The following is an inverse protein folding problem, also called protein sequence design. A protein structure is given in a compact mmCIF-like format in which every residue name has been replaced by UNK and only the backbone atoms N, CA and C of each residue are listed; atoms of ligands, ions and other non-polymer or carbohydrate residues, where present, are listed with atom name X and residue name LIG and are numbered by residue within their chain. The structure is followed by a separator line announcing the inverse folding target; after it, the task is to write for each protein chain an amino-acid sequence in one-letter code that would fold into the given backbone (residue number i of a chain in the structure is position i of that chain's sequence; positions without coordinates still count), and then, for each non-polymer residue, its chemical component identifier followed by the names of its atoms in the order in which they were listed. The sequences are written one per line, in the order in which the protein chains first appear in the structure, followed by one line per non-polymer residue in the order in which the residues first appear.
data_IF_077889914560
#
_entry.id   IF_077889914560
#
_cell.length_a   1.000
_cell.length_b   1.000
_cell.length_c   1.000
_cell.angle_alpha   90.00
_cell.angle_beta   90.00
_cell.angle_gamma   90.00
#
_symmetry.space_group_name_H-M   'P 1'
#
loop_
_entity.id
_entity.type
_entity.pdbx_description
1 polymer ?
#
# COMPACT_ATOMS: atom_id res chain seq x y z
N UNK A 1 48.70 -61.33 28.22
CA UNK A 1 49.03 -61.44 26.44
C UNK A 1 49.03 -59.68 26.28
N UNK A 2 49.69 -59.14 26.43
CA UNK A 2 50.93 -58.48 25.44
C UNK A 2 50.75 -58.80 24.22
N UNK A 3 51.48 -58.06 22.93
CA UNK A 3 51.82 -56.68 23.23
C UNK A 3 52.01 -55.89 21.48
N UNK A 4 52.42 -54.57 21.22
CA UNK A 4 53.26 -53.75 22.14
C UNK A 4 52.76 -52.62 21.33
N UNK A 5 53.06 -51.25 21.59
CA UNK A 5 53.61 -49.92 20.72
C UNK A 5 55.42 -49.62 20.30
N UNK A 6 55.33 -48.70 19.27
CA UNK A 6 56.23 -47.89 20.01
C UNK A 6 55.74 -46.39 19.57
N UNK A 7 55.70 -45.29 19.69
CA UNK A 7 57.04 -44.26 20.07
C UNK A 7 56.91 -43.50 18.50
N UNK A 8 56.79 -42.17 18.94
CA UNK A 8 57.49 -40.87 19.69
C UNK A 8 58.77 -40.43 19.38
N UNK A 9 58.99 -39.20 19.06
CA UNK A 9 58.69 -38.53 20.32
C UNK A 9 59.19 -36.92 19.81
N UNK A 10 58.80 -35.67 20.71
CA UNK A 10 59.37 -34.08 21.26
C UNK A 10 59.15 -33.11 21.05
N UNK A 11 58.86 -32.05 21.17
CA UNK A 11 59.26 -31.26 22.51
C UNK A 11 58.55 -30.35 22.97
N UNK A 12 58.03 -30.38 24.34
CA UNK A 12 57.91 -29.18 24.91
C UNK A 12 58.64 -28.36 26.21
N UNK A 13 58.84 -27.09 26.46
CA UNK A 13 57.94 -26.52 27.38
C UNK A 13 57.60 -25.21 27.89
N UNK A 14 57.41 -24.68 28.66
CA UNK A 14 56.19 -24.16 29.61
C UNK A 14 56.49 -23.22 30.54
N UNK A 15 55.28 -22.69 31.58
CA UNK A 15 54.85 -21.50 32.49
C UNK A 15 55.46 -20.00 31.61
N UNK A 16 55.14 -19.25 32.38
CA UNK A 16 54.02 -19.10 33.96
C UNK A 16 53.11 -18.08 33.92
N UNK A 17 52.39 -17.83 35.31
CA UNK A 17 51.40 -16.99 35.73
C UNK A 17 51.34 -15.35 36.08
N UNK A 18 50.89 -14.63 35.83
CA UNK A 18 50.04 -13.55 36.72
C UNK A 18 50.95 -12.29 37.33
N UNK A 19 50.17 -11.14 37.48
CA UNK A 19 49.46 -11.21 37.87
C UNK A 19 49.47 -9.39 37.65
N UNK A 20 48.18 -8.68 38.53
CA UNK A 20 47.91 -7.30 38.01
C UNK A 20 48.32 -5.56 38.90
N UNK A 21 48.39 -4.70 38.08
CA UNK A 21 48.93 -3.25 38.63
C UNK A 21 48.89 -2.31 37.75
N UNK A 22 47.65 -1.20 38.50
CA UNK A 22 47.49 0.02 37.93
C UNK A 22 48.52 1.05 38.67
N UNK A 23 48.93 2.12 37.55
CA UNK A 23 49.39 3.05 37.77
C UNK A 23 49.49 4.29 37.12
N UNK A 24 48.98 5.72 37.36
CA UNK A 24 48.83 6.59 36.86
C UNK A 24 50.59 7.40 36.60
N UNK A 25 50.93 7.87 35.30
CA UNK A 25 51.55 9.11 35.37
C UNK A 25 51.40 10.14 34.35
N UNK A 26 50.96 11.53 34.69
CA UNK A 26 50.69 12.32 33.96
C UNK A 26 52.18 13.21 33.27
N UNK A 27 51.67 14.38 32.52
CA UNK A 27 52.71 15.27 32.20
C UNK A 27 53.65 15.75 31.63
N UNK A 28 53.61 15.89 30.30
CA UNK A 28 54.49 17.34 29.84
C UNK A 28 53.94 17.99 28.63
N UNK A 29 53.41 19.68 28.75
CA UNK A 29 53.23 20.15 28.09
C UNK A 29 54.77 20.51 27.24
N UNK A 30 55.09 20.82 26.10
CA UNK A 30 55.87 21.95 25.48
C UNK A 30 55.18 22.67 23.91
N UNK A 31 55.44 23.93 24.11
CA UNK A 31 54.97 24.80 23.32
C UNK A 31 56.24 24.76 22.38
N UNK A 32 56.23 24.89 21.14
CA UNK A 32 56.54 25.82 20.05
C UNK A 32 56.25 25.83 18.68
N UNK A 33 55.86 27.03 18.21
CA UNK A 33 55.48 27.50 16.85
C UNK A 33 56.01 26.28 15.26
N UNK A 34 55.06 26.16 14.87
CA UNK A 34 55.25 26.97 13.19
C UNK A 34 53.79 27.24 12.69
N UNK A 35 54.07 28.02 12.08
CA UNK A 35 52.71 29.16 11.40
C UNK A 35 53.17 30.07 10.39
N UNK A 36 53.08 29.48 8.85
CA UNK A 36 52.57 30.36 7.80
C UNK A 36 52.94 29.56 6.51
N UNK A 37 51.99 28.74 6.14
CA UNK A 37 51.88 28.40 4.81
C UNK A 37 50.99 27.79 4.29
N UNK A 38 49.74 27.46 5.03
CA UNK A 38 48.77 26.44 4.69
C UNK A 38 47.19 27.66 4.23
N UNK A 39 47.41 28.75 4.71
CA UNK A 39 46.28 30.10 4.85
C UNK A 39 45.79 30.52 3.71
N UNK A 40 46.27 30.14 2.09
CA UNK A 40 45.79 30.82 1.06
C UNK A 40 45.56 29.83 -0.22
N UNK A 41 45.04 28.67 0.33
CA UNK A 41 44.48 27.40 -0.47
C UNK A 41 42.80 27.49 -0.41
N UNK A 42 42.16 27.40 0.80
CA UNK A 42 40.55 27.87 1.54
C UNK A 42 40.09 28.40 1.28
N UNK A 43 40.56 29.70 0.75
CA UNK A 43 39.86 31.08 0.77
C UNK A 43 38.78 31.12 -0.66
N UNK A 44 39.64 30.50 -2.01
CA UNK A 44 38.78 30.61 -3.50
C UNK A 44 38.10 29.67 -3.34
N UNK A 45 37.73 28.60 -3.12
CA UNK A 45 36.87 27.40 -2.99
C UNK A 45 35.40 27.89 -2.35
N UNK A 46 35.67 28.84 -0.81
CA UNK A 46 33.85 29.05 -0.50
C UNK A 46 33.45 30.49 -1.37
N UNK A 47 34.03 31.08 -2.05
CA UNK A 47 33.38 32.39 -3.03
C UNK A 47 32.73 31.56 -4.49
N UNK A 48 33.64 30.08 -4.83
CA UNK A 48 32.08 30.09 -5.89
C UNK A 48 31.10 29.02 -5.60
N UNK A 49 30.94 28.83 -4.23
CA UNK A 49 30.45 27.81 -3.84
C UNK A 49 28.84 29.22 -3.29
N UNK A 50 29.50 30.09 -2.86
CA UNK A 50 28.40 30.71 -2.50
C UNK A 50 27.45 31.87 -3.66
N UNK A 51 28.55 31.96 -4.84
CA UNK A 51 27.88 32.25 -6.23
C UNK A 51 27.13 31.97 -6.87
N UNK A 52 27.16 30.11 -6.73
CA UNK A 52 26.51 29.15 -7.28
C UNK A 52 25.03 29.13 -6.19
N UNK A 53 25.09 29.47 -5.27
CA UNK A 53 23.47 29.29 -4.39
C UNK A 53 23.13 30.81 -4.51
N UNK A 54 23.34 32.01 -4.46
CA UNK A 54 22.91 33.04 -4.76
C UNK A 54 22.36 32.46 -6.56
N UNK A 55 22.99 31.64 -7.58
CA UNK A 55 22.42 31.74 -9.11
C UNK A 55 21.01 30.85 -8.49
N UNK A 56 21.20 29.74 -8.05
CA UNK A 56 20.04 28.81 -7.62
C UNK A 56 18.82 29.44 -6.84
N UNK A 57 19.06 29.96 -6.21
CA UNK A 57 17.88 31.25 -5.37
C UNK A 57 17.25 31.86 -6.43
N UNK A 58 18.13 33.06 -6.98
CA UNK A 58 17.56 33.82 -8.15
C UNK A 58 16.41 32.48 -9.49
N UNK A 59 16.95 31.74 -9.42
CA UNK A 59 16.31 31.12 -10.58
C UNK A 59 15.17 30.73 -10.48
N UNK A 60 14.75 30.21 -9.03
CA UNK A 60 14.18 29.15 -7.96
C UNK A 60 13.09 30.79 -7.95
N UNK A 61 13.24 31.83 -7.99
CA UNK A 61 11.93 32.75 -7.60
C UNK A 61 11.73 33.26 -8.88
N UNK A 62 12.35 33.11 -10.16
CA UNK A 62 11.65 33.13 -11.36
C UNK A 62 10.97 32.44 -11.51
N UNK A 63 11.28 30.67 -11.59
CA UNK A 63 10.42 29.24 -11.46
C UNK A 63 8.95 29.60 -10.94
N UNK A 64 9.09 30.05 -9.79
CA UNK A 64 7.95 30.65 -8.91
C UNK A 64 7.23 31.61 -8.80
N UNK A 65 7.58 32.13 -10.22
CA UNK A 65 7.05 33.76 -10.88
C UNK A 65 6.18 33.62 -12.19
N UNK A 66 6.45 32.14 -12.95
CA UNK A 66 5.91 31.78 -14.00
C UNK A 66 4.58 30.92 -13.84
N UNK A 67 4.41 30.67 -12.94
CA UNK A 67 3.84 29.39 -12.11
C UNK A 67 2.20 30.31 -11.87
N UNK A 68 1.65 30.22 -12.81
CA UNK A 68 0.04 31.07 -12.65
C UNK A 68 -0.86 29.78 -12.07
N UNK A 69 -1.99 29.68 -11.07
CA UNK A 69 -2.58 28.61 -10.38
C UNK A 69 -3.48 28.25 -11.23
N UNK A 70 -3.12 26.90 -12.27
CA UNK A 70 -4.48 26.14 -12.88
C UNK A 70 -5.51 25.55 -12.23
N UNK A 71 -6.70 26.11 -11.97
CA UNK A 71 -8.02 25.19 -11.28
C UNK A 71 -8.25 23.96 -12.18
N UNK A 72 -8.62 23.48 -10.85
CA UNK A 72 -8.91 22.04 -10.62
C UNK A 72 -10.23 21.19 -11.74
N UNK A 73 -10.69 22.14 -12.88
CA UNK A 73 -11.78 21.25 -13.40
C UNK A 73 -11.33 21.32 -14.99
N UNK A 74 -9.91 20.77 -14.59
CA UNK A 74 -9.03 19.97 -16.08
C UNK A 74 -9.64 18.60 -16.48
N UNK A 75 -10.27 17.69 -14.91
CA UNK A 75 -10.13 16.69 -14.92
C UNK A 75 -11.64 15.80 -15.96
N UNK A 76 -12.67 16.80 -15.92
CA UNK A 76 -13.81 16.34 -16.54
C UNK A 76 -13.48 16.19 -18.41
N UNK A 77 -12.80 16.83 -19.04
CA UNK A 77 -12.96 17.08 -20.11
C UNK A 77 -12.05 15.94 -21.00
N UNK A 78 -10.92 15.32 -20.01
CA UNK A 78 -10.48 14.33 -21.06
C UNK A 78 -11.18 12.70 -20.73
N UNK A 79 -12.28 12.68 -20.40
CA UNK A 79 -13.33 12.02 -20.47
C UNK A 79 -14.00 11.90 -21.53
N UNK A 80 -14.71 12.95 -21.65
CA UNK A 80 -15.56 13.04 -22.94
C UNK A 80 -15.12 13.18 -24.12
N UNK A 81 -14.25 13.41 -24.23
CA UNK A 81 -13.27 13.25 -25.30
C UNK A 81 -13.39 12.11 -25.96
N UNK A 82 -13.09 10.83 -25.52
CA UNK A 82 -12.87 9.44 -25.15
C UNK A 82 -14.30 8.66 -25.55
N UNK A 83 -14.96 9.13 -25.28
CA UNK A 83 -16.70 8.49 -25.58
C UNK A 83 -17.61 9.25 -27.05
N UNK A 84 -16.81 10.26 -27.45
CA UNK A 84 -17.55 10.59 -28.69
C UNK A 84 -16.92 9.74 -29.85
N UNK A 85 -15.88 9.31 -29.41
CA UNK A 85 -15.32 8.98 -30.39
C UNK A 85 -15.44 7.13 -31.12
N UNK A 86 -16.70 6.74 -30.44
CA UNK A 86 -17.13 5.31 -30.93
C UNK A 86 -18.63 5.21 -31.29
N UNK A 87 -19.19 6.21 -31.56
CA UNK A 87 -20.67 6.33 -32.22
C UNK A 87 -20.35 6.80 -33.56
N UNK A 88 -20.43 6.16 -34.67
CA UNK A 88 -20.71 6.50 -35.94
C UNK A 88 -21.79 6.65 -35.91
N UNK A 89 -22.82 7.80 -36.73
CA UNK A 89 -23.63 7.61 -37.19
C UNK A 89 -24.02 7.11 -38.24
N UNK A 90 -25.49 6.40 -38.56
CA UNK A 90 -26.11 5.40 -39.56
C UNK A 90 -27.37 5.69 -38.83
N UNK A 91 -28.58 6.33 -39.36
CA UNK A 91 -29.53 6.35 -39.72
C UNK A 91 -30.49 5.72 -40.35
N UNK A 92 -31.62 4.13 -40.61
CA UNK A 92 -32.83 4.11 -41.47
C UNK A 92 -33.81 4.76 -41.36
N UNK A 93 -33.93 5.30 -42.81
CA UNK A 93 -35.50 6.07 -42.67
C UNK A 93 -36.30 5.14 -42.22
N UNK A 94 -37.58 5.43 -41.60
CA UNK A 94 -39.11 4.94 -42.12
C UNK A 94 -39.89 5.92 -42.15
N UNK A 95 -41.00 5.84 -43.18
CA UNK A 95 -41.79 6.69 -43.91
C UNK A 95 -43.21 7.18 -42.54
N UNK A 96 -43.72 8.65 -42.46
CA UNK A 96 -44.72 8.57 -41.83
C UNK A 96 -45.67 8.44 -42.51
N UNK A 97 -46.98 7.85 -41.94
CA UNK A 97 -48.53 8.02 -42.97
C UNK A 97 -49.54 7.42 -41.79
N UNK A 98 -50.60 8.67 -41.27
CA UNK A 98 -51.70 8.18 -40.28
C UNK A 98 -52.55 7.84 -40.28
N UNK A 99 -53.38 7.83 -39.25
CA UNK A 99 -54.68 7.17 -39.17
C UNK A 99 -54.81 6.07 -38.47
N UNK A 100 -54.78 6.22 -36.90
CA UNK A 100 -56.08 5.73 -36.35
C UNK A 100 -56.30 6.60 -35.30
N UNK A 101 -56.98 8.07 -35.14
CA UNK A 101 -57.52 8.44 -33.72
C UNK A 101 -58.67 7.32 -33.77
N UNK A 102 -58.78 7.71 -32.14
CA UNK A 102 -60.03 7.22 -31.73
C UNK A 102 -60.45 5.87 -31.52
N UNK A 103 -59.50 5.21 -30.76
CA UNK A 103 -60.13 3.98 -29.69
C UNK A 103 -60.30 4.35 -28.12
N UNK A 104 -60.94 5.46 -27.23
CA UNK A 104 -61.49 5.36 -26.53
C UNK A 104 -60.58 5.64 -25.01
N UNK A 105 -60.91 6.99 -24.97
CA UNK A 105 -60.21 7.04 -23.16
C UNK A 105 -61.03 6.26 -22.45
N UNK A 106 -60.40 5.68 -21.53
CA UNK A 106 -60.36 5.09 -20.11
C UNK A 106 -59.08 3.93 -19.65
N UNK A 107 -58.11 4.56 -19.73
CA UNK A 107 -57.20 3.93 -19.02
C UNK A 107 -56.95 4.91 -17.70
N UNK A 108 -56.83 4.20 -16.71
CA UNK A 108 -56.73 5.37 -15.13
C UNK A 108 -55.41 5.73 -15.42
N UNK A 109 -55.35 6.97 -14.97
CA UNK A 109 -53.89 7.58 -14.69
C UNK A 109 -53.47 7.48 -12.95
N UNK A 110 -52.72 6.10 -13.64
CA UNK A 110 -51.77 5.96 -12.58
C UNK A 110 -50.41 6.75 -12.54
N UNK A 111 -50.30 7.65 -11.69
CA UNK A 111 -48.92 8.60 -12.02
C UNK A 111 -47.89 7.70 -11.68
N UNK A 112 -46.39 7.52 -12.06
CA UNK A 112 -45.32 6.82 -11.87
C UNK A 112 -45.80 6.77 -10.45
N UNK A 113 -45.36 4.72 -9.88
CA UNK A 113 -45.58 4.07 -9.21
C UNK A 113 -43.98 4.37 -8.89
N UNK A 114 -43.51 5.19 -7.88
CA UNK A 114 -41.91 5.41 -7.63
C UNK A 114 -41.46 4.18 -6.85
N UNK A 115 -40.76 3.53 -8.16
CA UNK A 115 -40.62 2.23 -7.61
C UNK A 115 -39.05 2.78 -6.78
N UNK A 116 -39.04 2.04 -5.57
CA UNK A 116 -38.15 2.25 -4.88
C UNK A 116 -37.10 0.97 -4.52
N UNK A 117 -36.61 1.18 -5.30
CA UNK A 117 -35.42 0.01 -5.51
C UNK A 117 -35.02 -0.35 -3.94
N UNK A 118 -35.60 -1.42 -3.73
CA UNK A 118 -34.61 -2.05 -2.40
C UNK A 118 -33.52 -2.55 -2.49
N UNK A 119 -32.56 -1.48 -2.23
CA UNK A 119 -30.70 -1.59 -2.15
C UNK A 119 -31.05 -2.88 -0.96
N UNK A 120 -29.68 -3.09 -1.04
CA UNK A 120 -29.28 -5.08 -0.12
C UNK A 120 -28.50 -3.90 0.45
N UNK A 121 -28.16 -3.65 1.78
CA UNK A 121 -27.63 -3.17 2.67
C UNK A 121 -26.35 -4.41 3.27
N UNK A 122 -25.52 -3.77 3.25
CA UNK A 122 -24.31 -4.27 4.02
C UNK A 122 -24.00 -4.30 5.53
N UNK A 123 -23.65 -5.21 6.13
CA UNK A 123 -23.74 -5.19 7.69
C UNK A 123 -22.62 -4.22 7.93
N UNK A 124 -21.38 -4.00 7.56
CA UNK A 124 -20.51 -2.84 7.75
C UNK A 124 -20.73 -1.80 6.99
N UNK A 125 -20.61 -0.44 6.94
CA UNK A 125 -20.03 0.67 5.96
C UNK A 125 -18.62 0.31 5.67
N UNK A 126 -18.03 0.68 4.29
CA UNK A 126 -16.86 0.32 3.73
C UNK A 126 -16.54 1.93 3.05
N UNK A 127 -15.38 1.81 3.31
CA UNK A 127 -14.59 3.08 2.54
C UNK A 127 -13.41 2.95 1.66
N UNK A 128 -13.43 2.97 0.15
CA UNK A 128 -12.38 3.11 -0.49
C UNK A 128 -11.31 3.96 -0.70
N UNK A 129 -10.15 3.68 -0.41
CA UNK A 129 -8.82 4.61 -0.47
C UNK A 129 -8.13 4.15 -1.45
N UNK A 130 -7.60 5.44 -2.09
CA UNK A 130 -6.29 5.33 -3.40
C UNK A 130 -5.37 5.56 -2.68
N UNK A 131 -4.54 5.35 -2.84
CA UNK A 131 -2.80 6.27 -2.24
C UNK A 131 -2.01 5.95 -3.62
N UNK A 132 -1.38 6.74 -4.17
CA UNK A 132 -0.33 7.34 -5.05
C UNK A 132 0.73 7.81 -4.27
N UNK A 133 1.86 7.09 -4.75
CA UNK A 133 3.18 7.65 -4.34
C UNK A 133 3.92 8.44 -4.90
N UNK A 134 3.11 9.98 -4.39
CA UNK A 134 4.18 10.92 -4.84
C UNK A 134 5.64 10.99 -4.09
N UNK A 135 6.30 11.18 -4.36
CA UNK A 135 7.92 11.63 -3.77
C UNK A 135 7.91 12.88 -3.25
N UNK A 136 7.25 13.88 -3.87
CA UNK A 136 7.35 15.22 -3.43
C UNK A 136 6.28 15.46 -1.88
N UNK A 137 5.24 14.69 -1.57
CA UNK A 137 4.13 14.82 -0.56
C UNK A 137 4.62 13.98 0.34
N UNK A 138 4.26 14.36 1.63
CA UNK A 138 4.01 13.42 2.99
C UNK A 138 3.23 11.76 2.65
N UNK A 139 3.64 10.79 3.21
CA UNK A 139 3.01 9.73 3.36
C UNK A 139 1.09 9.80 3.18
N UNK A 140 1.02 10.77 3.87
CA UNK A 140 -0.63 10.73 4.75
C UNK A 140 -0.82 11.75 3.60
N UNK A 141 -0.76 12.71 2.57
CA UNK A 141 -1.11 13.44 2.16
C UNK A 141 -1.08 12.78 0.37
N UNK A 142 -0.49 11.27 0.19
CA UNK A 142 -0.74 10.60 -1.04
C UNK A 142 -1.74 10.06 -0.93
N UNK A 143 -3.04 9.74 0.25
CA UNK A 143 -3.39 9.11 0.40
C UNK A 143 -4.87 9.57 0.83
N UNK A 144 -5.65 9.47 -0.35
CA UNK A 144 -7.29 10.13 -0.48
C UNK A 144 -8.53 8.79 -0.08
N UNK A 145 -8.93 9.50 0.38
CA UNK A 145 -10.39 8.99 0.12
C UNK A 145 -11.53 9.08 -1.41
N UNK A 146 -11.85 8.07 -1.32
CA UNK A 146 -12.77 7.43 -2.91
C UNK A 146 -14.26 8.03 -2.52
N UNK A 147 -14.07 6.91 -2.14
CA UNK A 147 -16.02 6.77 -2.05
C UNK A 147 -16.29 5.91 -0.48
N UNK A 148 -17.57 6.13 -0.19
CA UNK A 148 -18.08 5.17 1.02
C UNK A 148 -19.11 4.60 0.23
N UNK A 149 -19.11 3.30 0.85
CA UNK A 149 -20.28 2.41 0.58
C UNK A 149 -20.42 0.98 1.47
N UNK A 150 -22.12 1.37 1.51
CA UNK A 150 -23.37 0.67 2.92
C UNK A 150 -24.19 -0.73 2.33
N UNK A 151 -24.25 0.01 0.64
CA UNK A 151 -24.85 -1.19 -0.29
C UNK A 151 -24.57 -1.83 -0.69
N UNK A 152 -24.51 -3.27 -0.94
CA UNK A 152 -24.40 -4.31 -2.91
C UNK A 152 -24.50 -3.79 -3.60
N UNK A 153 -25.50 -2.79 -4.17
CA UNK A 153 -25.12 -1.92 -5.41
C UNK A 153 -24.89 -0.88 -5.44
N UNK A 154 -23.87 0.17 -4.38
CA UNK A 154 -22.96 0.72 -4.16
C UNK A 154 -21.59 0.26 -4.33
N UNK A 155 -21.12 -0.92 -3.82
CA UNK A 155 -20.18 -1.36 -3.94
C UNK A 155 -19.81 -1.72 -5.59
N UNK A 156 -21.01 -2.22 -6.03
CA UNK A 156 -20.23 -2.65 -7.56
C UNK A 156 -20.79 -1.82 -8.53
N UNK A 157 -21.95 -0.62 -8.55
CA UNK A 157 -21.30 0.59 -8.63
C UNK A 157 -19.77 1.66 -8.57
N UNK A 158 -19.34 1.47 -7.51
CA UNK A 158 -17.97 1.62 -7.13
C UNK A 158 -16.74 0.97 -8.02
N UNK A 159 -16.99 -0.84 -8.08
CA UNK A 159 -16.12 -1.23 -8.53
C UNK A 159 -16.04 -1.20 -9.98
N UNK A 160 -17.13 -1.15 -10.34
CA UNK A 160 -17.47 -0.86 -12.00
C UNK A 160 -16.87 0.29 -12.51
N UNK A 161 -16.87 1.60 -12.05
CA UNK A 161 -16.50 2.73 -12.07
C UNK A 161 -14.91 2.88 -12.01
N UNK A 162 -14.28 1.92 -11.16
CA UNK A 162 -12.57 1.95 -10.58
C UNK A 162 -11.78 1.19 -11.30
N UNK A 163 -10.34 1.81 -11.84
CA UNK A 163 -9.39 1.52 -12.57
C UNK A 163 -9.47 -0.15 -12.21
N UNK A 164 -9.43 -1.60 -12.80
CA UNK A 164 -8.54 -2.46 -12.41
C UNK A 164 -7.46 -3.06 -11.64
N UNK A 165 -6.93 -3.27 -10.64
CA UNK A 165 -5.90 -3.01 -9.68
C UNK A 165 -4.60 -3.37 -10.62
N UNK A 166 -4.69 -4.35 -11.79
CA UNK A 166 -4.00 -4.95 -12.72
C UNK A 166 -3.52 -3.24 -14.11
N UNK A 167 -4.23 -2.72 -13.85
CA UNK A 167 -4.14 -1.34 -14.85
C UNK A 167 -3.81 -0.06 -14.05
N UNK A 168 -3.48 -0.41 -12.98
CA UNK A 168 -2.98 0.68 -12.46
C UNK A 168 -1.37 0.78 -12.25
N UNK A 169 -0.79 2.03 -12.51
CA UNK A 169 0.40 2.55 -12.32
C UNK A 169 1.41 1.92 -11.08
N UNK A 170 2.55 1.28 -11.60
CA UNK A 170 3.71 0.83 -10.49
C UNK A 170 3.92 2.14 -9.18
N UNK A 171 3.47 1.99 -7.86
CA UNK A 171 3.53 2.70 -6.31
C UNK A 171 2.19 2.69 -5.88
N UNK A 172 1.10 2.94 -6.59
CA UNK A 172 -0.43 2.90 -6.30
C UNK A 172 -0.86 1.69 -5.83
N UNK A 173 -1.78 2.00 -4.61
CA UNK A 173 -2.35 1.29 -3.85
C UNK A 173 -4.18 1.09 -4.23
N UNK A 174 -4.78 0.44 -3.74
CA UNK A 174 -6.00 0.56 -3.37
C UNK A 174 -6.50 0.21 -1.66
N UNK A 175 -7.02 0.57 -1.50
CA UNK A 175 -7.56 -0.18 0.53
C UNK A 175 -8.97 0.20 0.67
N UNK A 176 -9.87 -1.21 0.91
CA UNK A 176 -10.80 -1.04 1.57
C UNK A 176 -11.17 -1.36 2.81
N UNK A 177 -11.64 -0.23 3.81
CA UNK A 177 -11.39 -0.25 5.19
C UNK A 177 -13.21 -0.42 5.83
N UNK A 178 -13.03 -0.53 6.95
CA UNK A 178 -14.64 -0.11 7.76
C UNK A 178 -14.56 1.37 7.94
N UNK A 179 -15.45 1.81 7.92
CA UNK A 179 -15.71 3.33 8.07
C UNK A 179 -15.38 3.49 9.53
N UNK A 180 -14.72 4.57 10.07
CA UNK A 180 -13.97 5.25 11.01
C UNK A 180 -12.68 4.66 11.23
N UNK A 181 -12.25 3.62 10.33
CA UNK A 181 -10.66 3.20 10.34
C UNK A 181 -10.17 4.01 9.24
N UNK A 182 -8.82 3.86 9.19
CA UNK A 182 -7.99 4.62 8.13
C UNK A 182 -6.73 3.34 8.26
N UNK A 183 -6.54 3.53 7.01
CA UNK A 183 -5.37 2.16 6.14
C UNK A 183 -4.09 2.64 6.50
N UNK A 184 -3.71 3.05 7.86
CA UNK A 184 -2.25 3.00 8.31
C UNK A 184 -2.07 2.14 9.57
N UNK A 185 -0.96 2.38 9.91
CA UNK A 185 -0.54 1.31 11.35
C UNK A 185 -1.06 2.19 12.52
N UNK A 186 -1.01 3.33 12.06
CA UNK A 186 -1.14 4.39 13.41
C UNK A 186 -2.43 4.76 13.80
N UNK A 187 -3.46 3.83 13.13
CA UNK A 187 -4.68 3.77 13.84
C UNK A 187 -5.04 3.28 15.20
N UNK A 188 -5.77 3.79 15.57
CA UNK A 188 -6.24 3.07 16.74
C UNK A 188 -6.67 1.73 17.66
N UNK A 189 -7.19 1.06 15.80
CA UNK A 189 -7.43 0.05 15.66
C UNK A 189 -6.53 -1.19 14.61
N UNK A 190 -5.73 -0.58 14.12
CA UNK A 190 -4.44 -0.95 13.30
C UNK A 190 -3.02 -1.21 14.44
N UNK A 191 -2.62 -0.31 15.68
CA UNK A 191 -1.58 -0.23 15.68
C UNK A 191 -1.29 -1.64 16.64
N UNK A 192 -1.83 -2.55 17.24
CA UNK A 192 -2.12 -3.72 17.81
C UNK A 192 -2.17 -5.25 16.86
N UNK A 193 -2.53 -4.72 15.67
CA UNK A 193 -2.83 -5.57 14.82
C UNK A 193 -1.73 -6.08 13.82
N UNK A 194 -2.34 -6.94 12.65
CA UNK A 194 -1.45 -7.36 11.78
C UNK A 194 -2.23 -7.34 10.10
N UNK A 195 -1.63 -8.08 9.53
CA UNK A 195 -1.99 -8.87 8.13
C UNK A 195 -1.55 -9.66 7.92
N UNK A 196 -2.45 -10.42 7.08
CA UNK A 196 -2.18 -11.81 6.15
C UNK A 196 -1.55 -11.40 5.31
N UNK A 197 -0.93 -12.07 4.19
CA UNK A 197 -0.18 -11.67 3.22
C UNK A 197 0.09 -12.54 2.42
N UNK A 198 -0.83 -12.30 1.09
CA UNK A 198 -0.42 -12.71 -0.43
C UNK A 198 0.40 -11.93 -1.27
N UNK A 199 1.89 -12.62 -1.73
CA UNK A 199 2.45 -11.63 -2.59
C UNK A 199 2.53 -12.55 -4.10
N UNK A 200 2.00 -12.14 -5.03
CA UNK A 200 2.17 -12.38 -6.22
C UNK A 200 3.60 -11.59 -6.98
N UNK A 201 4.05 -12.80 -8.10
CA UNK A 201 5.16 -12.14 -9.14
C UNK A 201 4.08 -11.22 -9.84
N UNK A 202 5.20 -10.25 -10.50
CA UNK A 202 4.79 -9.73 -11.75
C UNK A 202 4.00 -10.19 -13.27
N UNK A 203 4.44 -11.30 -13.25
CA UNK A 203 4.28 -12.37 -14.07
C UNK A 203 2.83 -12.63 -14.09
N UNK A 204 1.97 -12.86 -12.72
CA UNK A 204 0.66 -12.89 -12.62
C UNK A 204 -0.56 -12.21 -12.46
N UNK A 205 0.44 -10.93 -12.73
CA UNK A 205 -0.52 -9.75 -12.71
C UNK A 205 -2.13 -9.44 -13.66
N UNK A 206 -1.45 -9.45 -15.09
CA UNK A 206 -2.73 -9.82 -15.73
C UNK A 206 -3.44 -11.29 -16.10
N UNK A 207 -3.10 -12.09 -14.94
CA UNK A 207 -3.72 -13.49 -14.46
C UNK A 207 -4.61 -13.69 -13.40
N UNK A 208 -4.13 -13.30 -12.32
CA UNK A 208 -4.93 -13.64 -10.85
C UNK A 208 -5.36 -12.49 -9.85
N UNK A 209 -4.10 -10.79 -10.84
CA UNK A 209 -4.29 -10.11 -9.17
C UNK A 209 -6.19 -9.14 -9.12
N UNK A 210 -6.47 -9.35 -10.19
CA UNK A 210 -7.62 -8.53 -10.28
C UNK A 210 -8.55 -9.51 -9.53
N UNK A 211 -8.78 -10.53 -10.18
CA UNK A 211 -9.71 -11.95 -9.49
C UNK A 211 -9.27 -11.73 -7.74
N UNK A 212 -8.08 -12.53 -7.50
CA UNK A 212 -7.40 -12.24 -5.86
C UNK A 212 -8.43 -11.21 -5.15
N UNK A 213 -7.98 -9.79 -6.08
CA UNK A 213 -7.93 -8.55 -5.15
C UNK A 213 -9.92 -8.47 -4.61
N UNK A 214 -10.80 -8.75 -6.08
CA UNK A 214 -12.24 -8.60 -6.05
C UNK A 214 -12.72 -10.00 -5.17
N UNK A 215 -12.28 -11.33 -5.39
CA UNK A 215 -12.06 -12.11 -4.30
C UNK A 215 -12.00 -11.65 -2.45
N UNK A 216 -10.94 -10.97 -2.28
CA UNK A 216 -10.98 -10.19 -0.94
C UNK A 216 -11.61 -9.30 -0.32
N UNK A 217 -12.40 -8.60 -1.86
CA UNK A 217 -13.30 -7.59 -1.15
C UNK A 217 -14.69 -8.24 -1.14
N UNK A 218 -14.70 -9.18 -1.50
CA UNK A 218 -16.32 -9.98 -1.73
C UNK A 218 -16.23 -10.71 -0.28
N UNK A 219 -14.95 -11.14 0.15
CA UNK A 219 -14.71 -11.73 1.50
C UNK A 219 -15.00 -10.77 2.67
N UNK A 220 -14.57 -9.29 2.57
CA UNK A 220 -14.86 -8.14 3.35
C UNK A 220 -16.27 -7.94 3.60
N UNK A 221 -17.01 -7.48 2.11
CA UNK A 221 -18.24 -6.82 2.47
C UNK A 221 -19.30 -7.91 2.74
N UNK A 222 -19.52 -9.46 2.50
CA UNK A 222 -20.23 -10.25 2.39
C UNK A 222 -19.46 -11.17 4.21
N UNK A 223 -18.55 -10.53 4.81
CA UNK A 223 -18.65 -10.45 6.43
C UNK A 223 -18.18 -12.78 6.53
N UNK A 224 -17.40 -13.14 5.31
CA UNK A 224 -17.41 -14.30 5.25
C UNK A 224 -16.10 -15.03 6.34
N UNK A 225 -15.47 -14.08 7.51
CA UNK A 225 -15.11 -14.90 8.43
C UNK A 225 -15.94 -15.14 9.60
N UNK A 226 -17.08 -15.08 9.38
CA UNK A 226 -18.08 -15.36 10.33
C UNK A 226 -17.94 -14.47 11.45
N UNK A 227 -17.99 -14.94 12.61
CA UNK A 227 -17.86 -14.91 14.29
C UNK A 227 -16.24 -13.27 14.17
N UNK A 228 -15.57 -13.69 13.65
CA UNK A 228 -14.11 -12.84 13.22
C UNK A 228 -14.11 -11.82 12.34
N UNK A 229 -15.03 -12.08 11.63
CA UNK A 229 -15.24 -10.63 10.84
C UNK A 229 -15.29 -9.05 11.77
N UNK A 230 -15.55 -9.24 12.95
CA UNK A 230 -15.48 -8.44 13.36
C UNK A 230 -14.14 -7.63 14.15
N UNK A 231 -13.07 -8.93 14.19
CA UNK A 231 -11.72 -8.60 14.30
C UNK A 231 -11.06 -7.91 13.06
N UNK A 232 -11.78 -8.61 11.75
CA UNK A 232 -11.10 -7.79 10.47
C UNK A 232 -11.12 -5.87 10.28
N UNK A 233 -10.46 -5.64 9.99
CA UNK A 233 -10.42 -4.02 9.57
C UNK A 233 -10.51 -3.65 8.31
N UNK A 234 -9.92 -4.34 7.59
CA UNK A 234 -9.64 -3.83 6.18
C UNK A 234 -8.77 -4.99 4.95
N UNK A 235 -8.54 -3.97 4.21
CA UNK A 235 -8.01 -5.00 3.39
C UNK A 235 -7.14 -3.67 2.35
N UNK A 236 -5.95 -4.55 1.22
CA UNK A 236 -4.96 -3.38 1.07
C UNK A 236 -4.26 -4.51 0.03
N UNK A 237 -4.25 -3.22 -1.58
CA UNK A 237 -3.44 -4.29 -2.63
C UNK A 237 -2.32 -3.10 -3.15
N UNK A 238 -1.20 -3.50 -3.09
CA UNK A 238 -0.21 -2.98 -3.29
C UNK A 238 0.53 -3.14 -4.79
N UNK A 239 0.57 -2.18 -6.11
CA UNK A 239 0.84 -2.20 -7.30
C UNK A 239 2.10 -1.81 -7.04
N UNK A 240 3.70 -2.84 -7.40
CA UNK A 240 4.99 -2.49 -7.24
C UNK A 240 5.76 -2.96 -7.73
N UNK A 241 6.35 -3.00 -8.56
CA UNK A 241 7.65 -3.36 -9.74
C UNK A 241 8.47 -4.54 -9.79
N UNK A 242 8.46 -4.86 -8.15
CA UNK A 242 8.95 -6.22 -8.22
C UNK A 242 8.01 -7.61 -8.30
N UNK A 243 6.63 -7.00 -7.83
CA UNK A 243 6.05 -7.99 -7.41
C UNK A 243 4.35 -7.10 -6.94
N UNK A 244 3.55 -7.80 -6.82
CA UNK A 244 2.33 -7.24 -6.11
C UNK A 244 2.21 -7.81 -4.66
N UNK A 245 1.43 -7.23 -3.99
CA UNK A 245 0.62 -7.56 -2.42
C UNK A 245 -0.59 -7.40 -2.43
N UNK A 246 -1.39 -8.61 -1.50
CA UNK A 246 -3.44 -8.45 -1.27
C UNK A 246 -2.59 -8.46 0.23
N UNK A 247 -3.53 -7.60 1.10
CA UNK A 247 -3.29 -8.08 2.39
C UNK A 247 -4.62 -7.25 3.04
N UNK A 248 -5.32 -8.59 3.61
CA UNK A 248 -6.20 -8.91 4.95
C UNK A 248 -5.97 -7.56 6.48
N UNK A 249 -6.12 -7.09 7.00
CA UNK A 249 -5.60 -6.21 7.74
C UNK A 249 -6.87 -6.71 9.39
N UNK A 250 -5.94 -7.08 10.16
CA UNK A 250 -7.01 -7.44 11.30
C UNK A 250 -6.70 -6.72 12.90
N UNK A 251 -7.29 -6.39 13.37
CA UNK A 251 -7.10 -5.40 14.48
C UNK A 251 -6.36 -5.74 15.95
N UNK A 252 -6.31 -7.05 15.98
CA UNK A 252 -5.56 -7.38 17.59
C UNK A 252 -4.49 -9.09 16.67
N UNK A 253 -3.34 -8.38 16.98
CA UNK A 253 -2.32 -9.85 16.44
C UNK A 253 -1.85 -10.60 17.37
N UNK A 254 -2.44 -10.69 18.43
CA UNK A 254 -2.07 -11.57 19.73
C UNK A 254 -3.33 -12.62 20.06
N UNK A 255 -4.66 -11.97 18.85
CA UNK A 255 -5.89 -13.10 19.05
C UNK A 255 -5.12 -14.32 18.02
N UNK A 256 -4.72 -15.02 18.41
CA UNK A 256 -4.50 -16.06 17.25
C UNK A 256 -5.84 -17.21 17.29
N UNK A 257 -6.68 -17.34 17.60
CA UNK A 257 -7.45 -18.10 17.23
C UNK A 257 -8.42 -17.63 16.35
N UNK A 258 -8.75 -16.16 16.26
CA UNK A 258 -9.37 -15.22 15.13
C UNK A 258 -8.39 -15.43 14.13
N UNK A 259 -6.90 -15.17 14.12
CA UNK A 259 -6.10 -15.00 13.00
C UNK A 259 -5.84 -16.12 12.14
N UNK A 260 -5.66 -17.23 13.12
CA UNK A 260 -5.29 -18.42 12.30
C UNK A 260 -6.92 -19.08 11.64
N UNK A 261 -7.97 -18.43 12.25
CA UNK A 261 -9.17 -18.42 11.40
C UNK A 261 -9.50 -17.88 10.43
N UNK A 262 -9.17 -16.78 10.54
CA UNK A 262 -9.29 -15.91 9.31
C UNK A 262 -8.29 -15.98 8.18
N UNK A 263 -6.68 -16.40 8.35
CA UNK A 263 -6.26 -16.80 7.97
C UNK A 263 -6.27 -18.48 6.69
N UNK A 264 -7.10 -19.18 7.52
CA UNK A 264 -7.70 -20.56 6.77
C UNK A 264 -8.69 -20.28 5.77
N UNK A 265 -9.85 -19.52 6.21
CA UNK A 265 -10.94 -19.49 5.32
C UNK A 265 -10.60 -18.14 3.87
N UNK A 266 -9.57 -17.27 4.58
CA UNK A 266 -9.01 -16.58 3.42
C UNK A 266 -8.24 -17.14 2.29
N UNK A 267 -6.92 -18.29 2.80
CA UNK A 267 -6.81 -19.20 1.97
C UNK A 267 -7.54 -20.35 1.15
N UNK A 268 -8.51 -20.75 1.98
CA UNK A 268 -9.50 -21.34 1.15
C UNK A 268 -10.60 -20.40 -0.03
N UNK A 269 -11.04 -19.34 0.26
CA UNK A 269 -11.49 -18.28 -0.56
C UNK A 269 -11.30 -17.81 -2.06
N UNK A 270 -9.70 -17.33 -1.43
CA UNK A 270 -9.24 -17.25 -2.73
C UNK A 270 -8.73 -18.48 -3.91
N UNK A 271 -8.93 -19.35 -3.04
CA UNK A 271 -8.45 -20.87 -4.05
C UNK A 271 -7.30 -21.05 -4.26
N UNK A 272 -5.82 -20.84 -3.20
CA UNK A 272 -4.65 -21.02 -3.19
C UNK A 272 -4.99 -22.69 -3.04
N UNK A 273 -3.48 -23.05 -3.51
CA UNK A 273 -3.02 -24.42 -3.49
C UNK A 273 -2.77 -25.21 -2.04
N UNK A 274 -2.75 -25.97 -1.48
CA UNK A 274 -2.49 -26.70 -0.02
C UNK A 274 -1.59 -26.24 -0.20
N UNK A 275 -0.40 -26.31 -0.86
CA UNK A 275 1.19 -25.95 -1.08
C UNK A 275 1.94 -24.38 -0.91
N UNK A 276 0.75 -23.46 -1.33
CA UNK A 276 1.06 -22.54 -0.60
C UNK A 276 0.54 -22.16 0.35
N UNK A 277 1.55 -21.26 0.85
CA UNK A 277 2.16 -21.11 2.34
C UNK A 277 1.70 -19.68 2.09
N UNK A 278 0.68 -18.71 3.27
CA UNK A 278 0.36 -17.32 3.33
C UNK A 278 0.76 -17.14 4.93
N UNK A 279 1.44 -15.77 4.59
CA UNK A 279 2.34 -15.59 5.87
C UNK A 279 1.39 -14.20 6.86
N UNK A 280 1.23 -14.52 8.09
CA UNK A 280 0.54 -13.10 9.10
C UNK A 280 2.09 -12.57 9.56
N UNK A 281 1.79 -11.09 9.68
CA UNK A 281 2.73 -9.77 10.32
C UNK A 281 2.12 -8.85 10.96
N UNK A 282 2.83 -9.13 12.19
CA UNK A 282 2.40 -7.99 13.19
C UNK A 282 2.48 -6.22 12.63
N UNK A 283 1.88 -5.58 12.57
CA UNK A 283 2.28 -4.37 12.29
C UNK A 283 3.46 -3.54 13.45
N UNK A 284 3.65 -3.70 14.15
CA UNK A 284 5.09 -3.18 15.09
C UNK A 284 6.26 -3.85 14.66
N UNK A 285 5.94 -5.34 14.37
CA UNK A 285 7.03 -5.86 13.76
C UNK A 285 7.58 -5.45 12.25
N UNK A 286 6.54 -4.68 11.04
CA UNK A 286 6.54 -4.29 9.59
C UNK A 286 7.01 -2.91 10.17
N UNK A 287 6.90 -2.20 10.94
CA UNK A 287 7.07 -0.83 11.15
C UNK A 287 8.57 -0.22 11.16
N UNK A 288 9.20 -1.28 11.91
CA UNK A 288 10.55 -1.19 12.61
C UNK A 288 11.42 -1.76 11.54
N UNK A 289 11.16 -2.24 10.71
CA UNK A 289 12.09 -3.14 9.62
C UNK A 289 12.31 -1.95 8.78
N UNK A 290 13.62 -1.74 8.49
CA UNK A 290 13.57 -0.51 6.70
C UNK A 290 13.80 -1.39 5.67
N UNK A 291 15.08 -3.17 5.96
CA UNK A 291 15.65 -3.37 4.81
C UNK A 291 15.34 -4.86 4.74
N UNK A 292 14.41 -5.64 5.56
CA UNK A 292 14.42 -7.20 5.96
C UNK A 292 12.74 -7.13 6.12
N UNK A 293 12.75 -8.20 5.30
CA UNK A 293 10.90 -8.52 5.37
C UNK A 293 10.56 -8.86 7.19
N UNK A 294 9.50 -8.86 7.35
CA UNK A 294 8.81 -8.56 8.62
C UNK A 294 8.86 -10.05 8.75
N UNK A 295 8.70 -10.91 9.73
CA UNK A 295 8.98 -11.92 10.53
C UNK A 295 7.34 -12.28 10.41
N UNK A 296 7.21 -14.05 10.20
CA UNK A 296 5.82 -14.14 9.57
C UNK A 296 5.51 -14.47 11.70
N UNK A 297 4.54 -13.95 11.87
CA UNK A 297 4.06 -14.37 13.28
C UNK A 297 3.24 -15.97 13.40
N UNK A 298 2.43 -16.01 12.36
CA UNK A 298 1.77 -17.01 11.66
C UNK A 298 1.65 -17.37 10.66
N UNK A 299 1.26 -18.81 10.18
CA UNK A 299 1.77 -19.26 8.36
C UNK A 299 0.49 -20.47 8.47
N UNK A 300 -0.23 -20.32 7.43
CA UNK A 300 -1.27 -21.05 6.79
C UNK A 300 -1.36 -21.30 5.20
#
# INVERSE_FOLDING_TARGET
MATSSPVSPLVCPFWSKGPAGVMDVGVRYNQSQDSQSTLTLFSGQASEVEGRLQTWEKKKEEEEKEAEPVPVCMWEQEQEASVAASFGEEAPNFPETGTLLSLRAKAQDKGPEEVKLELHPLKNRWVLWFFKNDRNQAWQDNLHLVTKVDTVEDFWAMYSHIKLASKLSSGCDYALFKDGIKPMWEDSKNKRGGRWLVSLPKQQRHIELDRLWLETLLCLIGESFEEHSTEVCGAVINIRTKGDKIAVWTREAENQASVLHIGHVYKERLGLSMKTVIGYQAHADAATKSNSLAKNKFMV
#
